data_IF_440245254248
#
_entry.id   IF_440245254248
#
_cell.length_a   1.000
_cell.length_b   1.000
_cell.length_c   1.000
_cell.angle_alpha   90.00
_cell.angle_beta   90.00
_cell.angle_gamma   90.00
#
_symmetry.space_group_name_H-M   'P 1'
#
loop_
_entity.id
_entity.type
_entity.pdbx_description
1 polymer ?
#
# COMPACT_ATOMS: atom_id res chain seq x y z
N UNK A 1 -33.61 -1.62 17.79
CA UNK A 1 -32.79 -0.78 18.47
C UNK A 1 -31.16 -0.52 17.78
N UNK A 2 -31.20 1.03 17.21
CA UNK A 2 -30.43 1.52 15.85
C UNK A 2 -29.20 1.79 17.40
N UNK A 3 -28.44 1.19 17.26
CA UNK A 3 -26.81 1.77 17.56
C UNK A 3 -26.23 2.66 16.61
N UNK A 4 -26.57 3.93 16.89
CA UNK A 4 -25.97 5.64 16.77
C UNK A 4 -24.24 4.98 17.00
N UNK A 5 -23.52 4.48 16.17
CA UNK A 5 -21.98 4.45 16.18
C UNK A 5 -21.83 6.14 16.52
N UNK A 6 -21.18 6.48 17.37
CA UNK A 6 -20.28 8.09 17.10
C UNK A 6 -19.37 7.87 15.77
N UNK A 7 -19.61 8.81 15.11
CA UNK A 7 -18.99 8.48 13.61
C UNK A 7 -17.46 9.03 14.73
N UNK A 8 -16.55 8.91 14.98
CA UNK A 8 -15.21 9.64 15.20
C UNK A 8 -14.94 11.05 14.95
N UNK A 9 -14.98 11.82 15.60
CA UNK A 9 -15.22 12.87 14.90
C UNK A 9 -13.57 13.55 13.52
N UNK A 10 -14.02 13.41 13.00
CA UNK A 10 -12.68 13.77 11.49
C UNK A 10 -11.66 15.15 12.08
N UNK A 11 -10.67 14.73 11.43
CA UNK A 11 -9.28 16.11 11.27
C UNK A 11 -9.15 16.22 12.30
N UNK A 12 -8.80 15.44 13.25
CA UNK A 12 -8.09 15.47 14.64
C UNK A 12 -6.69 15.96 14.40
N UNK A 13 -5.84 17.25 15.24
CA UNK A 13 -4.77 17.39 15.36
C UNK A 13 -4.16 16.37 16.06
N UNK A 14 -2.93 16.09 15.34
CA UNK A 14 -1.42 15.39 16.69
C UNK A 14 -1.40 15.91 17.92
N UNK A 15 -0.97 15.44 18.88
CA UNK A 15 -0.37 16.06 20.31
C UNK A 15 0.34 17.22 19.73
N UNK A 16 1.17 17.57 18.31
CA UNK A 16 2.25 18.21 18.55
C UNK A 16 3.38 17.72 18.91
N UNK A 17 3.48 16.53 20.04
CA UNK A 17 4.62 16.37 20.88
C UNK A 17 5.75 15.75 19.58
N UNK A 18 6.69 15.76 20.19
CA UNK A 18 7.90 15.11 19.75
C UNK A 18 7.62 13.24 19.56
N UNK A 19 8.09 12.50 18.68
CA UNK A 19 7.87 11.44 18.57
C UNK A 19 8.49 10.06 19.21
N UNK A 20 7.82 9.96 20.62
CA UNK A 20 8.57 8.71 21.09
C UNK A 20 9.26 7.59 20.08
N UNK A 21 10.75 7.65 20.95
CA UNK A 21 11.46 6.20 20.52
C UNK A 21 10.97 5.39 19.60
N UNK A 22 10.11 4.73 20.67
CA UNK A 22 9.16 3.77 20.38
C UNK A 22 8.27 3.50 19.50
N UNK A 23 7.51 4.86 19.10
CA UNK A 23 6.72 5.27 17.83
C UNK A 23 7.67 5.10 16.76
N UNK A 24 8.87 5.44 16.61
CA UNK A 24 9.90 5.17 14.93
C UNK A 24 10.17 3.80 15.24
N UNK A 25 10.29 3.17 16.39
CA UNK A 25 11.11 2.10 16.04
C UNK A 25 9.78 0.72 15.36
N UNK A 26 8.52 1.44 16.01
CA UNK A 26 7.45 0.57 15.13
C UNK A 26 7.43 0.72 13.62
N UNK A 27 7.44 2.11 13.19
CA UNK A 27 7.42 2.16 12.15
C UNK A 27 8.12 2.06 11.15
N UNK A 28 9.80 1.84 11.95
CA UNK A 28 10.40 0.98 11.28
C UNK A 28 10.59 -0.39 10.84
N UNK A 29 9.94 -1.08 11.89
CA UNK A 29 9.80 -2.52 12.04
C UNK A 29 8.85 -2.78 10.98
N UNK A 30 8.02 -1.88 10.65
CA UNK A 30 6.69 -2.27 9.55
C UNK A 30 7.71 -1.85 8.80
N UNK A 31 8.11 -0.60 8.58
CA UNK A 31 8.48 -0.64 6.96
C UNK A 31 9.53 -1.56 6.32
N UNK A 32 10.46 -2.15 7.64
CA UNK A 32 11.15 -3.19 7.27
C UNK A 32 10.80 -4.05 7.00
N UNK A 33 9.35 -4.91 7.41
CA UNK A 33 8.58 -6.09 7.07
C UNK A 33 8.33 -5.90 5.99
N UNK A 34 7.73 -4.68 5.71
CA UNK A 34 6.50 -4.30 4.50
C UNK A 34 8.07 -4.61 2.92
N UNK A 35 9.00 -3.94 3.13
CA UNK A 35 10.28 -4.48 2.37
C UNK A 35 10.64 -5.28 2.03
N UNK A 36 10.44 -6.42 3.61
CA UNK A 36 11.17 -7.58 2.98
C UNK A 36 9.80 -8.55 2.78
N UNK A 37 8.66 -8.61 2.53
CA UNK A 37 7.98 -8.78 1.72
C UNK A 37 7.89 -8.50 0.18
N UNK A 38 8.08 -7.40 0.21
CA UNK A 38 7.42 -6.92 -1.17
C UNK A 38 9.30 -7.20 -2.11
N UNK A 39 10.43 -7.73 -1.10
CA UNK A 39 11.66 -8.50 -1.83
C UNK A 39 10.96 -10.18 -2.22
N UNK A 40 10.00 -10.54 -1.40
CA UNK A 40 10.12 -12.13 -1.29
C UNK A 40 9.00 -12.55 -2.44
N UNK A 41 8.16 -11.14 -2.65
CA UNK A 41 7.11 -11.32 -4.08
C UNK A 41 8.20 -11.49 -5.06
N UNK A 42 8.69 -9.92 -5.65
CA UNK A 42 9.79 -10.45 -6.75
C UNK A 42 10.70 -11.72 -6.79
N UNK A 43 11.11 -11.74 -5.91
CA UNK A 43 12.46 -13.11 -5.81
C UNK A 43 11.79 -13.86 -5.30
N UNK A 44 11.04 -14.33 -4.48
CA UNK A 44 11.58 -15.91 -3.61
C UNK A 44 9.82 -16.92 -4.33
N UNK A 45 10.38 -18.49 -4.17
CA UNK A 45 9.88 -19.15 -4.98
C UNK A 45 9.04 -20.23 -3.54
N UNK A 46 10.36 -20.01 -2.43
CA UNK A 46 10.24 -21.09 -1.62
C UNK A 46 10.82 -20.13 -0.38
N UNK A 47 11.11 -21.03 0.67
CA UNK A 47 11.81 -20.22 1.66
C UNK A 47 11.70 -19.19 2.26
N UNK A 48 10.58 -18.68 2.52
CA UNK A 48 9.98 -16.89 2.55
C UNK A 48 10.55 -16.34 3.45
N UNK A 49 11.15 -17.14 4.73
CA UNK A 49 11.82 -16.71 6.17
C UNK A 49 12.95 -17.44 6.21
N UNK A 50 13.86 -17.63 5.08
CA UNK A 50 15.23 -18.30 4.88
C UNK A 50 15.62 -19.22 6.36
N UNK A 51 15.36 -19.73 6.75
CA UNK A 51 15.57 -20.88 7.70
C UNK A 51 16.32 -21.72 7.19
N UNK A 52 16.75 -22.34 6.25
CA UNK A 52 17.48 -22.77 5.75
C UNK A 52 17.95 -22.10 4.80
N UNK A 53 19.63 -22.36 4.26
CA UNK A 53 20.59 -21.68 3.51
C UNK A 53 20.16 -21.01 2.17
N UNK A 54 19.65 -20.18 1.59
CA UNK A 54 19.36 -19.44 0.47
C UNK A 54 19.47 -20.57 -0.96
N UNK A 55 19.12 -20.92 -1.68
CA UNK A 55 19.56 -22.09 -2.85
C UNK A 55 18.81 -20.94 -3.97
N UNK A 56 19.48 -21.50 -5.24
CA UNK A 56 18.75 -21.06 -6.91
C UNK A 56 17.18 -21.59 -6.81
N UNK A 57 17.05 -22.79 -5.93
CA UNK A 57 15.76 -23.37 -6.37
C UNK A 57 14.43 -22.67 -5.49
N UNK A 58 14.79 -22.10 -4.50
CA UNK A 58 14.26 -20.99 -4.00
C UNK A 58 13.70 -19.85 -4.48
N UNK A 59 14.67 -19.20 -5.77
CA UNK A 59 14.17 -17.81 -6.59
C UNK A 59 13.43 -18.17 -7.78
N UNK A 60 13.07 -17.71 -7.86
CA UNK A 60 11.50 -17.30 -9.17
C UNK A 60 12.72 -17.51 -10.59
N UNK A 61 12.46 -18.32 -11.56
CA UNK A 61 12.95 -18.47 -12.64
C UNK A 61 12.62 -17.42 -13.82
N UNK A 62 11.77 -16.08 -13.31
CA UNK A 62 11.62 -15.21 -13.98
C UNK A 62 11.19 -14.02 -12.88
N UNK A 63 11.94 -13.61 -13.00
CA UNK A 63 11.84 -11.89 -11.77
C UNK A 63 10.86 -10.92 -12.54
N UNK A 64 10.29 -10.74 -11.94
CA UNK A 64 9.35 -9.55 -12.37
C UNK A 64 8.74 -8.71 -11.48
N UNK A 65 8.38 -7.72 -11.76
CA UNK A 65 7.85 -6.49 -10.25
C UNK A 65 8.86 -5.59 -10.52
N UNK A 66 8.35 -4.55 -9.82
CA UNK A 66 9.30 -3.13 -9.45
C UNK A 66 10.07 -3.24 -7.89
N UNK A 67 11.35 -3.06 -7.72
CA UNK A 67 11.70 -2.69 -6.76
C UNK A 67 11.76 -1.38 -6.27
N UNK A 68 11.96 -0.35 -7.60
CA UNK A 68 12.57 1.48 -7.51
C UNK A 68 11.47 1.82 -6.81
N UNK A 69 10.67 2.10 -6.90
CA UNK A 69 9.08 2.89 -6.31
C UNK A 69 8.80 2.36 -5.02
N UNK A 70 9.09 0.93 -4.28
CA UNK A 70 8.55 0.60 -3.33
C UNK A 70 8.72 0.51 -2.27
N UNK A 71 9.85 0.65 -1.82
CA UNK A 71 10.69 0.73 -0.83
C UNK A 71 9.65 2.23 0.06
N UNK A 72 9.59 3.39 -0.68
CA UNK A 72 9.25 4.88 -0.73
C UNK A 72 7.73 4.65 -0.70
N UNK A 73 6.92 3.55 -1.15
CA UNK A 73 5.34 3.80 -0.97
C UNK A 73 5.44 2.78 0.40
N UNK A 74 6.33 2.23 0.93
CA UNK A 74 5.95 1.52 1.94
C UNK A 74 6.19 1.75 3.27
N UNK A 75 7.38 3.31 3.08
CA UNK A 75 7.35 4.09 3.94
C UNK A 75 6.20 5.10 4.20
N UNK A 76 6.32 5.46 3.15
CA UNK A 76 4.33 6.47 3.21
C UNK A 76 3.58 5.69 3.58
N UNK A 77 2.83 4.36 3.37
CA UNK A 77 2.35 3.67 4.00
C UNK A 77 2.21 3.42 5.54
N UNK A 78 3.43 3.05 6.09
CA UNK A 78 4.11 2.83 7.41
C UNK A 78 3.79 4.53 8.08
N UNK A 79 3.86 5.46 7.61
CA UNK A 79 3.58 6.59 8.30
C UNK A 79 2.10 7.01 8.74
N UNK A 80 1.32 6.73 7.42
CA UNK A 80 0.19 6.97 7.03
C UNK A 80 -0.69 5.97 8.24
N UNK A 81 -0.46 4.63 8.27
CA UNK A 81 -0.96 3.76 9.05
C UNK A 81 -0.98 4.55 10.33
N UNK A 82 0.35 5.20 10.90
CA UNK A 82 0.64 5.67 12.12
C UNK A 82 -0.60 6.76 12.29
N UNK A 83 -0.42 7.56 11.54
CA UNK A 83 -1.15 8.95 11.49
C UNK A 83 -2.72 8.60 11.34
N UNK A 84 -3.32 7.60 10.91
CA UNK A 84 -4.64 7.05 10.97
C UNK A 84 -4.84 6.10 12.43
N UNK A 85 -4.24 5.28 12.86
CA UNK A 85 -4.23 4.96 14.34
C UNK A 85 -4.40 6.18 15.24
N UNK A 86 -3.39 7.21 15.34
CA UNK A 86 -3.33 8.39 16.23
C UNK A 86 -4.65 8.89 16.41
N UNK A 87 -4.88 9.41 14.78
CA UNK A 87 -5.54 9.69 14.84
C UNK A 87 -7.40 9.88 14.41
N UNK A 88 -7.78 8.90 14.47
CA UNK A 88 -8.73 8.04 13.76
C UNK A 88 -9.29 8.30 12.57
N UNK A 89 -8.73 8.74 11.48
CA UNK A 89 -8.85 9.54 10.23
C UNK A 89 -8.94 8.49 9.18
N UNK A 90 -10.15 8.66 8.38
CA UNK A 90 -10.61 8.12 7.20
C UNK A 90 -9.84 8.57 5.91
N UNK A 91 -9.53 7.40 5.89
CA UNK A 91 -8.09 7.67 5.02
C UNK A 91 -8.18 6.83 3.37
N UNK A 92 -8.12 7.47 2.24
CA UNK A 92 -7.50 5.74 1.12
C UNK A 92 -6.49 6.23 0.90
N UNK A 93 -5.55 5.62 0.00
CA UNK A 93 -4.26 6.18 -0.45
C UNK A 93 -4.32 5.34 -2.02
N UNK A 94 -4.11 6.78 -2.89
CA UNK A 94 -4.14 6.39 -4.34
C UNK A 94 -2.90 6.63 -4.70
N UNK A 95 -2.24 5.33 -5.09
CA UNK A 95 -0.98 4.89 -5.78
C UNK A 95 -0.66 5.37 -7.34
N UNK A 96 -0.33 6.33 -7.45
CA UNK A 96 0.11 6.95 -8.56
C UNK A 96 1.22 5.82 -9.30
N UNK A 97 2.49 5.77 -8.55
CA UNK A 97 3.50 4.81 -9.18
C UNK A 97 2.77 3.08 -9.27
N UNK A 98 1.63 3.33 -9.47
CA UNK A 98 1.10 1.53 -9.52
C UNK A 98 2.14 0.19 -10.04
N UNK A 99 2.85 0.83 -10.72
CA UNK A 99 3.73 -0.69 -10.88
C UNK A 99 4.45 -0.91 -9.28
N UNK A 100 4.74 -0.49 -8.31
CA UNK A 100 4.69 -0.59 -6.85
C UNK A 100 4.18 -1.57 -6.50
N UNK A 101 3.63 -2.80 -7.06
CA UNK A 101 1.97 -3.63 -6.81
C UNK A 101 2.15 -4.49 -5.35
N UNK A 102 3.91 -5.01 -4.98
CA UNK A 102 4.29 -5.66 -3.96
C UNK A 102 4.18 -4.95 -2.83
N UNK A 103 4.28 -3.26 -2.86
CA UNK A 103 4.50 -2.66 -1.42
C UNK A 103 3.10 -2.83 -1.16
N UNK A 104 2.01 -2.70 -1.86
CA UNK A 104 0.64 -2.68 -1.75
C UNK A 104 0.09 -3.50 -1.14
N UNK A 105 0.65 -4.88 -1.80
CA UNK A 105 -0.26 -6.28 -1.60
C UNK A 105 0.46 -6.44 -0.42
N UNK A 106 2.04 -6.36 0.34
CA UNK A 106 2.85 -6.73 1.55
C UNK A 106 1.94 -5.82 2.17
N UNK A 107 1.54 -4.64 2.70
CA UNK A 107 0.58 -3.18 3.09
C UNK A 107 -0.35 -4.40 3.89
N UNK A 108 -1.45 -4.43 2.62
CA UNK A 108 -2.85 -5.28 3.00
C UNK A 108 -2.77 -6.47 3.65
N UNK A 109 -1.15 -7.31 3.23
CA UNK A 109 -1.13 -8.37 4.30
C UNK A 109 -0.50 -8.34 5.66
N UNK A 110 0.05 -7.08 5.78
CA UNK A 110 0.64 -6.99 7.16
C UNK A 110 -0.49 -6.22 8.06
N UNK A 111 -1.64 -5.74 8.21
CA UNK A 111 -2.89 -5.08 8.07
C UNK A 111 -3.74 -6.69 8.45
N UNK A 112 -3.68 -7.84 7.80
CA UNK A 112 -4.55 -8.70 8.11
C UNK A 112 -5.87 -9.09 6.82
N UNK A 113 -5.67 -7.55 6.36
CA UNK A 113 -6.95 -7.70 5.23
C UNK A 113 -6.76 -8.32 3.68
N UNK A 114 -5.77 -8.85 3.63
CA UNK A 114 -5.53 -9.58 2.44
C UNK A 114 -5.86 -11.08 2.91
N UNK A 115 -5.79 -11.28 4.21
CA UNK A 115 -6.28 -12.31 4.54
C UNK A 115 -7.34 -13.31 4.46
N UNK A 116 -8.11 -11.75 5.04
CA UNK A 116 -9.73 -12.05 5.54
C UNK A 116 -10.25 -11.99 4.03
N UNK A 117 -10.19 -11.22 2.63
CA UNK A 117 -10.15 -11.53 1.37
C UNK A 117 -10.22 -12.93 1.17
N UNK A 118 -8.53 -12.87 1.33
CA UNK A 118 -7.91 -14.18 0.41
C UNK A 118 -7.57 -15.29 1.35
N UNK A 119 -8.64 -16.37 1.98
CA UNK A 119 -8.44 -17.38 2.77
C UNK A 119 -7.24 -18.23 2.73
N UNK A 120 -6.81 -18.58 1.68
CA UNK A 120 -5.76 -19.66 1.02
C UNK A 120 -4.32 -18.55 1.90
N UNK A 121 -4.17 -17.27 1.66
CA UNK A 121 -3.03 -16.76 2.08
C UNK A 121 -3.10 -16.32 3.53
N UNK A 122 -2.56 -17.17 4.42
CA UNK A 122 -2.66 -17.38 5.97
C UNK A 122 -1.62 -16.81 6.12
N UNK A 123 -1.63 -15.86 7.90
CA UNK A 123 -0.51 -15.31 8.55
C UNK A 123 0.59 -16.18 9.16
N UNK A 124 0.74 -16.88 8.47
CA UNK A 124 1.68 -18.15 8.52
C UNK A 124 3.07 -18.25 7.36
N UNK A 125 4.00 -19.57 7.57
CA UNK A 125 5.02 -19.62 6.88
C UNK A 125 4.35 -20.33 5.77
N UNK A 126 3.52 -21.20 5.69
CA UNK A 126 2.77 -21.25 4.21
C UNK A 126 2.18 -20.27 3.89
N UNK A 127 1.21 -19.78 4.45
CA UNK A 127 0.27 -18.39 3.44
C UNK A 127 2.06 -17.36 2.87
N UNK A 128 3.24 -17.06 3.89
CA UNK A 128 3.69 -16.04 3.18
C UNK A 128 4.47 -16.66 2.19
N UNK A 129 4.64 -18.28 1.78
CA UNK A 129 5.27 -18.72 0.58
C UNK A 129 4.44 -18.78 -0.34
N UNK A 130 3.28 -18.43 -0.37
CA UNK A 130 1.69 -18.42 -1.34
C UNK A 130 2.08 -17.20 -1.68
N UNK A 131 1.98 -16.24 -0.72
CA UNK A 131 1.93 -14.40 -1.14
C UNK A 131 3.05 -14.42 -2.09
N UNK A 132 4.10 -14.89 -1.43
CA UNK A 132 5.47 -14.75 -2.52
C UNK A 132 5.54 -15.51 -3.90
N UNK A 133 5.18 -16.61 -3.84
CA UNK A 133 5.24 -16.88 -5.07
C UNK A 133 4.28 -16.80 -6.48
N UNK A 134 3.31 -16.98 -5.53
CA UNK A 134 2.12 -15.97 -6.33
C UNK A 134 1.85 -14.29 -7.07
N UNK A 135 3.11 -13.80 -6.32
CA UNK A 135 3.42 -12.08 -7.24
C UNK A 135 3.99 -12.89 -8.92
N UNK A 136 2.79 -11.82 -9.80
CA UNK A 136 3.51 -11.68 -11.33
C UNK A 136 4.39 -13.27 -11.86
N UNK A 137 3.05 -14.04 -11.40
CA UNK A 137 3.43 -15.83 -11.54
C UNK A 137 1.94 -16.20 -12.64
N UNK A 138 2.26 -16.66 -13.46
CA UNK A 138 0.98 -17.59 -13.86
C UNK A 138 0.44 -18.36 -12.75
N UNK A 139 -1.25 -17.78 -13.03
CA UNK A 139 -2.27 -17.95 -12.49
C UNK A 139 -2.25 -17.57 -11.09
N UNK A 140 -1.57 -16.55 -10.94
CA UNK A 140 -1.65 -15.38 -9.46
C UNK A 140 -1.79 -14.39 -9.96
N UNK A 141 -1.34 -13.46 -9.14
CA UNK A 141 -1.75 -11.85 -9.34
C UNK A 141 -0.95 -10.88 -10.18
N UNK A 142 -1.51 -9.94 -10.52
CA UNK A 142 -0.57 -8.60 -11.29
C UNK A 142 0.27 -7.94 -10.80
N UNK A 143 1.42 -7.43 -11.43
CA UNK A 143 2.33 -7.08 -10.77
C UNK A 143 2.48 -5.21 -10.14
N UNK A 144 0.40 -5.15 -10.84
CA UNK A 144 0.55 -3.29 -10.41
C UNK A 144 -0.59 -3.57 -9.20
N UNK A 145 -0.82 -2.78 -8.59
CA UNK A 145 -1.80 -2.31 -7.76
C UNK A 145 -3.32 -2.57 -7.86
N UNK A 146 -3.75 -3.76 -8.69
CA UNK A 146 -4.83 -4.19 -9.53
C UNK A 146 -5.98 -4.12 -8.69
N UNK A 147 -7.40 -3.88 -8.95
CA UNK A 147 -8.66 -3.76 -8.37
C UNK A 147 -8.57 -5.25 -7.66
N UNK A 148 -7.89 -6.33 -7.22
CA UNK A 148 -7.49 -7.49 -6.73
C UNK A 148 -6.90 -7.05 -5.12
N UNK A 149 -6.45 -6.28 -5.77
CA UNK A 149 -5.56 -5.64 -3.88
C UNK A 149 -6.34 -4.96 -3.28
N UNK A 150 -6.43 -5.32 -2.05
CA UNK A 150 -7.72 -4.64 -0.89
C UNK A 150 -6.79 -3.11 -0.74
N UNK A 151 -7.95 -2.10 -0.37
CA UNK A 151 -7.82 -0.71 -0.50
C UNK A 151 -7.57 -0.02 -1.96
N UNK A 152 -7.33 -0.94 -3.58
CA UNK A 152 -7.45 -0.37 -4.23
C UNK A 152 -8.45 0.55 -4.91
N UNK A 153 -8.41 1.38 -5.22
CA UNK A 153 -9.34 2.26 -6.07
C UNK A 153 -8.89 2.60 -7.35
N UNK A 154 -7.46 2.89 -7.60
CA UNK A 154 -6.67 3.12 -8.43
C UNK A 154 -5.12 1.92 -8.73
N UNK A 155 -5.54 1.55 -9.89
CA UNK A 155 -4.68 0.63 -10.83
C UNK A 155 -2.65 0.95 -10.60
N UNK A 156 -2.52 2.51 -10.85
CA UNK A 156 -1.36 3.40 -11.40
C UNK A 156 -0.82 2.58 -12.78
N UNK A 157 -1.20 2.11 -13.53
CA UNK A 157 -0.71 0.89 -14.89
C UNK A 157 -0.42 1.93 -15.76
N UNK A 158 -1.22 2.31 -16.30
CA UNK A 158 -1.69 3.82 -16.61
C UNK A 158 -1.10 5.31 -16.03
N UNK A 159 0.11 6.18 -16.20
CA UNK A 159 0.18 6.78 -15.54
C UNK A 159 -0.64 8.41 -15.85
N UNK A 160 -0.68 9.23 -14.94
CA UNK A 160 -1.74 10.47 -14.97
C UNK A 160 -2.41 10.78 -14.26
N UNK A 161 -3.29 9.44 -13.56
CA UNK A 161 -4.64 9.93 -13.45
C UNK A 161 -4.61 10.06 -11.52
N UNK A 162 -3.71 9.83 -10.83
CA UNK A 162 -3.53 9.98 -9.77
C UNK A 162 -3.97 10.81 -8.73
N UNK A 163 -3.71 12.23 -8.98
CA UNK A 163 -5.09 13.61 -8.71
C UNK A 163 -6.04 13.38 -9.17
N UNK A 164 -6.25 13.52 -10.25
CA UNK A 164 -8.05 13.32 -10.80
C UNK A 164 -8.77 12.11 -10.18
N UNK A 165 -8.38 11.13 -9.76
CA UNK A 165 -9.17 10.35 -9.28
C UNK A 165 -9.30 10.17 -7.43
N UNK A 166 -7.94 11.01 -6.97
CA UNK A 166 -8.24 11.38 -5.63
C UNK A 166 -8.84 12.48 -5.03
N UNK A 167 -9.26 13.64 -6.01
CA UNK A 167 -9.93 14.83 -6.05
C UNK A 167 -11.35 14.14 -5.87
N UNK A 168 -11.57 13.69 -7.42
CA UNK A 168 -12.47 12.83 -7.69
C UNK A 168 -13.54 11.58 -6.03
N UNK A 169 -12.65 11.26 -5.49
CA UNK A 169 -12.57 10.29 -4.39
C UNK A 169 -12.84 11.36 -3.00
N UNK A 170 -12.88 12.27 -3.11
CA UNK A 170 -12.79 13.48 -1.82
C UNK A 170 -13.91 14.58 -2.12
N UNK A 171 -14.78 14.65 -3.39
CA UNK A 171 -15.27 15.28 -3.59
C UNK A 171 -17.02 14.43 -3.19
N UNK A 172 -17.87 15.60 -2.20
CA UNK A 172 -18.90 14.84 -1.38
C UNK A 172 -18.58 14.04 -0.20
N UNK A 173 -17.41 14.21 0.15
CA UNK A 173 -16.87 13.38 1.38
C UNK A 173 -16.27 13.80 2.40
N UNK A 174 -16.26 15.12 2.97
CA UNK A 174 -15.69 16.19 4.04
C UNK A 174 -14.89 15.75 4.98
N UNK A 175 -14.85 14.20 5.60
CA UNK A 175 -14.25 13.52 6.47
C UNK A 175 -13.38 12.77 5.68
N UNK A 176 -13.05 12.41 4.36
CA UNK A 176 -12.01 11.98 3.72
C UNK A 176 -10.94 11.90 2.94
N UNK A 177 -10.08 11.84 4.36
CA UNK A 177 -8.40 12.18 3.35
C UNK A 177 -7.84 11.32 2.28
N UNK A 178 -7.53 11.97 1.06
CA UNK A 178 -6.93 11.03 -0.11
C UNK A 178 -5.45 11.39 -0.06
N UNK A 179 -4.76 10.16 0.38
CA UNK A 179 -3.01 10.39 0.18
C UNK A 179 -3.09 10.26 -0.81
N UNK A 180 -2.79 11.03 -1.85
CA UNK A 180 -1.88 10.51 -3.36
C UNK A 180 -0.56 11.07 -3.41
N UNK A 181 -0.25 9.63 -3.75
CA UNK A 181 1.47 9.57 -3.86
C UNK A 181 1.29 9.41 -5.43
N UNK A 182 2.22 10.66 -6.29
CA UNK A 182 2.33 11.08 -7.31
C UNK A 182 4.03 10.37 -7.75
N UNK A 183 3.76 9.71 -8.62
CA UNK A 183 5.48 9.55 -9.43
C UNK A 183 5.82 10.95 -9.78
N UNK A 184 6.99 11.20 -9.66
CA UNK A 184 7.87 12.15 -10.54
C UNK A 184 7.72 12.38 -12.35
N UNK A 185 8.28 11.31 -12.32
CA UNK A 185 7.60 10.79 -13.92
C UNK A 185 6.71 10.50 -14.25
N UNK A 186 5.15 9.84 -13.42
CA UNK A 186 3.97 10.43 -13.73
C UNK A 186 3.73 11.97 -13.76
N UNK A 187 4.52 13.11 -13.29
CA UNK A 187 3.82 14.42 -13.50
C UNK A 187 4.55 15.17 -14.02
N UNK A 188 5.26 14.27 -15.14
CA UNK A 188 5.49 15.08 -16.68
C UNK A 188 4.55 14.74 -17.22
N UNK A 189 3.16 14.01 -17.05
CA UNK A 189 2.16 13.68 -18.41
C UNK A 189 1.11 14.74 -18.02
N UNK A 190 0.68 15.01 -18.73
CA UNK A 190 -0.36 16.01 -19.18
C UNK A 190 -1.64 15.88 -18.41
N UNK A 191 -2.04 14.67 -18.80
CA UNK A 191 -3.56 14.71 -17.44
C UNK A 191 -2.79 15.33 -16.16
N UNK A 192 -1.61 14.55 -15.37
CA UNK A 192 -1.21 14.92 -14.30
C UNK A 192 -0.61 16.26 -14.34
N UNK A 193 -0.31 16.90 -14.75
CA UNK A 193 0.14 18.60 -15.16
C UNK A 193 -1.18 19.21 -14.81
N UNK A 194 -2.47 18.98 -15.77
CA UNK A 194 -3.28 20.04 -15.26
C UNK A 194 -4.33 19.65 -13.88
N UNK A 195 -4.33 18.32 -13.46
CA UNK A 195 -4.78 17.91 -12.04
C UNK A 195 -4.44 18.60 -11.05
N UNK A 196 -3.49 19.06 -11.08
CA UNK A 196 -3.14 19.75 -10.03
C UNK A 196 -3.84 21.12 -9.53
N UNK A 197 -4.76 21.49 -10.47
CA UNK A 197 -5.52 22.54 -11.07
C UNK A 197 -7.16 22.61 -9.87
N UNK A 198 -7.18 21.02 -9.45
CA UNK A 198 -8.46 20.39 -8.98
C UNK A 198 -8.89 20.89 -8.09
N UNK A 199 -7.78 21.50 -6.89
CA UNK A 199 -8.03 22.21 -5.45
C UNK A 199 -8.88 23.29 -5.57
N UNK A 200 -9.03 24.11 -6.95
CA UNK A 200 -9.70 25.76 -7.43
C UNK A 200 -10.97 25.14 -7.86
N UNK A 201 -11.72 23.70 -7.53
CA UNK A 201 -12.85 23.31 -7.50
C UNK A 201 -13.33 22.21 -6.52
N UNK A 202 -12.96 22.56 -5.22
CA UNK A 202 -13.09 21.59 -4.29
C UNK A 202 -13.97 22.75 -2.55
N UNK A 203 -14.18 22.49 -2.17
CA UNK A 203 -14.41 23.22 -0.88
C UNK A 203 -13.87 22.47 0.74
#
# INVERSE_FOLDING_TARGET
MSTTTEKPAAWRHGAGAQLEASTLERIDQWWRAANYLSVGQIYLLNNPLLREPLSRDDVKPRLLGHWGTTPGLNFLYAHLNRAIAERSQSTVYVTGPGHGGPGLVASAYLDGTYSEIYTNITEDEDGLRKLFRQFSFPGGIPSHVAPETPGSIHEGGELGYALSHAYGAAFDNPDLLVAAVVGDGEAETGPLATSWHSNKFVN
#
